data_IF_126020741056
#
_entry.id   IF_126020741056
#
_cell.length_a   1.000
_cell.length_b   1.000
_cell.length_c   1.000
_cell.angle_alpha   90.00
_cell.angle_beta   90.00
_cell.angle_gamma   90.00
#
_symmetry.space_group_name_H-M   'P 1'
#
loop_
_entity.id
_entity.type
_entity.pdbx_description
1 polymer ?
#
# COMPACT_ATOMS: atom_id res chain seq x y z
N UNK A 1 -10.36 -18.17 0.51
CA UNK A 1 -10.09 -16.66 1.23
C UNK A 1 -11.86 -16.40 1.40
N UNK A 2 -12.92 -16.54 1.22
CA UNK A 2 -13.93 -15.99 0.70
C UNK A 2 -15.20 -16.52 1.83
N UNK A 3 -14.17 -17.72 1.88
CA UNK A 3 -15.05 -18.48 3.36
C UNK A 3 -14.90 -19.09 4.56
N UNK A 4 -13.85 -18.60 4.43
CA UNK A 4 -12.45 -18.55 5.75
C UNK A 4 -11.65 -17.12 6.09
N UNK A 5 -11.90 -16.34 5.68
CA UNK A 5 -11.80 -14.87 5.70
C UNK A 5 -12.04 -13.71 6.08
N UNK A 6 -11.92 -12.86 6.62
CA UNK A 6 -13.14 -11.49 6.61
C UNK A 6 -12.98 -10.98 5.52
N UNK A 7 -14.19 -10.79 4.80
CA UNK A 7 -14.13 -9.62 3.26
C UNK A 7 -14.39 -8.47 3.31
N UNK A 8 -13.09 -7.92 3.11
CA UNK A 8 -13.12 -6.55 3.08
C UNK A 8 -14.15 -5.84 1.94
N UNK A 9 -14.77 -5.06 1.60
CA UNK A 9 -15.20 -3.87 0.78
C UNK A 9 -16.48 -4.47 0.41
N UNK A 10 -17.68 -4.28 -0.03
CA UNK A 10 -19.22 -4.43 -0.45
C UNK A 10 -18.99 -4.57 -1.53
N UNK A 11 -18.43 -4.32 -2.50
CA UNK A 11 -18.65 -4.53 -3.96
C UNK A 11 -19.11 -3.74 -4.84
N UNK A 12 -19.97 -2.20 -4.09
CA UNK A 12 -20.18 -0.82 -4.43
C UNK A 12 -19.41 0.01 -4.12
N UNK A 13 -18.63 0.49 -3.68
CA UNK A 13 -17.78 1.25 -2.77
C UNK A 13 -16.21 1.17 -4.43
N UNK A 14 -16.24 1.99 -5.08
CA UNK A 14 -14.94 2.12 -5.91
C UNK A 14 -14.10 2.93 -5.03
N UNK A 15 -12.82 1.66 -5.45
CA UNK A 15 -11.38 2.59 -4.66
C UNK A 15 -10.75 2.63 -5.76
N UNK A 16 -10.04 4.42 -5.82
CA UNK A 16 -9.05 4.82 -6.47
C UNK A 16 -7.69 4.99 -6.23
N UNK A 17 -6.67 4.87 -7.08
CA UNK A 17 -5.21 5.69 -6.81
C UNK A 17 -5.33 7.01 -7.74
N UNK A 18 -3.80 7.35 -7.72
CA UNK A 18 -3.59 8.34 -8.38
C UNK A 18 -2.41 7.67 -9.46
N UNK A 19 -2.53 8.43 -10.65
CA UNK A 19 -1.41 8.14 -11.44
C UNK A 19 -0.23 9.54 -11.68
N UNK A 20 0.96 9.56 -12.52
CA UNK A 20 1.77 10.79 -12.72
C UNK A 20 0.98 11.76 -12.98
N UNK A 21 1.73 13.01 -12.00
CA UNK A 21 0.92 14.38 -12.33
C UNK A 21 1.87 15.10 -13.23
N UNK A 22 1.80 15.57 -14.64
CA UNK A 22 2.46 15.75 -15.49
C UNK A 22 2.48 17.45 -15.27
N UNK A 23 3.54 17.73 -15.37
CA UNK A 23 3.71 19.53 -15.80
C UNK A 23 2.90 19.95 -16.59
N UNK A 24 2.58 19.50 -17.06
CA UNK A 24 1.18 20.25 -18.45
C UNK A 24 -0.01 19.94 -18.01
N UNK A 25 -0.46 18.58 -17.27
CA UNK A 25 -1.49 18.32 -16.60
C UNK A 25 -1.95 19.38 -15.91
N UNK A 26 -0.77 19.50 -14.43
CA UNK A 26 -0.84 20.40 -13.40
C UNK A 26 -1.36 21.91 -13.97
N UNK A 27 -0.11 22.54 -14.89
CA UNK A 27 -0.74 23.81 -15.62
C UNK A 27 -2.28 24.09 -15.82
N UNK A 28 -2.49 23.12 -16.80
CA UNK A 28 -4.22 23.45 -16.96
C UNK A 28 -4.95 23.24 -15.76
N UNK A 29 -4.83 22.65 -14.90
CA UNK A 29 -5.65 22.51 -13.68
C UNK A 29 -5.31 24.18 -12.82
N UNK A 30 -4.20 24.21 -12.29
CA UNK A 30 -3.63 24.98 -11.59
C UNK A 30 -2.61 26.22 -12.38
N UNK A 31 -3.30 27.10 -13.29
CA UNK A 31 -2.42 27.62 -14.60
C UNK A 31 -0.84 28.65 -13.45
N UNK A 32 -2.04 29.39 -12.21
CA UNK A 32 -1.49 30.31 -11.43
C UNK A 32 -0.71 29.68 -10.23
N UNK A 33 -0.31 28.43 -10.02
CA UNK A 33 0.63 27.69 -9.27
C UNK A 33 1.73 27.14 -9.42
N UNK A 34 3.12 27.37 -8.48
CA UNK A 34 4.28 26.47 -9.05
C UNK A 34 4.03 24.87 -8.79
N UNK A 35 4.28 24.29 -9.99
CA UNK A 35 4.78 22.63 -9.89
C UNK A 35 4.53 22.50 -8.63
N UNK A 36 3.74 20.89 -8.59
CA UNK A 36 3.52 19.86 -7.48
C UNK A 36 3.20 19.04 -7.69
N UNK A 37 4.17 17.70 -8.44
CA UNK A 37 3.90 16.63 -8.63
C UNK A 37 3.34 15.77 -8.11
N UNK A 38 3.09 16.06 -6.49
CA UNK A 38 2.56 15.01 -5.60
C UNK A 38 0.90 15.39 -5.77
N UNK A 39 1.02 16.22 -6.09
CA UNK A 39 -1.06 16.50 -5.73
C UNK A 39 -1.95 16.16 -4.66
N UNK A 40 -1.32 17.25 -3.67
CA UNK A 40 -1.74 16.95 -2.37
C UNK A 40 -3.70 17.09 -2.61
N UNK A 41 -4.22 17.39 -3.09
CA UNK A 41 -5.77 17.69 -3.60
C UNK A 41 -6.20 16.28 -4.37
N UNK A 42 -5.26 15.88 -4.90
CA UNK A 42 -5.94 14.73 -5.70
C UNK A 42 -6.82 14.98 -6.92
N UNK A 43 -6.71 16.14 -7.69
CA UNK A 43 -7.17 16.72 -8.71
C UNK A 43 -7.15 15.90 -9.87
N UNK A 44 -5.67 15.77 -9.99
CA UNK A 44 -5.42 15.31 -11.23
C UNK A 44 -4.99 13.47 -11.62
N UNK A 45 -5.54 13.40 -12.54
CA UNK A 45 -5.14 11.39 -12.67
C UNK A 45 -5.68 10.86 -11.74
N UNK A 46 -6.97 10.83 -11.12
CA UNK A 46 -7.32 10.21 -10.05
C UNK A 46 -8.88 9.23 -10.85
N UNK A 47 -9.68 10.11 -11.22
CA UNK A 47 -10.58 9.04 -12.04
C UNK A 47 -10.47 8.16 -12.48
N UNK A 48 -9.43 8.32 -13.57
CA UNK A 48 -8.97 6.96 -14.75
C UNK A 48 -8.13 5.67 -14.06
N UNK A 49 -7.62 6.15 -12.43
CA UNK A 49 -7.06 5.19 -11.74
C UNK A 49 -8.42 4.75 -11.23
N UNK A 50 -9.49 4.11 -11.32
CA UNK A 50 -10.06 3.22 -10.71
C UNK A 50 -10.36 1.82 -10.27
N UNK A 51 -9.80 1.38 -9.65
CA UNK A 51 -9.36 -0.18 -8.95
C UNK A 51 -10.86 -0.86 -8.96
N UNK A 52 -12.01 -0.44 -9.12
CA UNK A 52 -13.57 -1.24 -9.73
C UNK A 52 -13.86 -1.13 -8.09
N UNK A 53 -15.24 -1.81 -8.13
CA UNK A 53 -15.76 -1.84 -6.59
C UNK A 53 -15.88 -3.67 -6.08
N UNK A 54 -14.15 -3.39 -5.55
CA UNK A 54 -13.79 -4.55 -5.30
C UNK A 54 -14.43 -5.38 -3.81
N UNK A 55 -14.36 -6.42 -3.77
CA UNK A 55 -13.73 -7.57 -2.63
C UNK A 55 -12.95 -7.95 -2.13
N UNK A 56 -11.94 -8.47 -1.31
CA UNK A 56 -10.83 -8.85 -1.16
C UNK A 56 -10.93 -9.26 0.15
N UNK A 57 -9.70 -9.91 0.78
CA UNK A 57 -9.48 -10.21 2.30
C UNK A 57 -7.83 -9.00 2.35
N UNK A 58 -7.64 -8.71 3.76
CA UNK A 58 -6.61 -7.38 4.04
C UNK A 58 -5.37 -8.70 4.04
N UNK A 59 -4.17 -7.91 3.76
CA UNK A 59 -2.91 -8.38 3.92
C UNK A 59 -3.01 -8.72 5.17
N UNK A 60 -3.12 -7.88 6.18
CA UNK A 60 -3.01 -8.24 7.53
C UNK A 60 -3.05 -9.62 7.79
N UNK A 61 -4.79 -9.90 7.43
CA UNK A 61 -5.13 -11.30 7.33
C UNK A 61 -4.69 -12.61 6.88
N UNK A 62 -3.94 -12.12 5.70
CA UNK A 62 -3.35 -12.63 5.08
C UNK A 62 -1.98 -13.41 5.50
N UNK A 63 -0.58 -12.79 5.63
CA UNK A 63 0.02 -12.47 6.43
C UNK A 63 0.04 -13.16 8.11
N UNK A 64 -1.15 -13.05 8.47
CA UNK A 64 -1.67 -13.85 10.07
C UNK A 64 -1.81 -14.97 9.60
N UNK A 65 -2.11 -16.02 8.51
CA UNK A 65 -2.37 -17.03 8.05
C UNK A 65 -0.80 -18.03 8.50
N UNK A 66 0.24 -16.91 8.18
CA UNK A 66 1.70 -18.22 8.13
C UNK A 66 2.28 -17.67 9.01
N UNK A 67 2.06 -17.13 10.39
CA UNK A 67 2.77 -16.75 11.72
C UNK A 67 2.87 -15.27 12.12
N UNK A 68 2.52 -14.12 11.30
CA UNK A 68 1.88 -12.75 11.05
C UNK A 68 3.38 -12.09 11.25
N UNK A 69 3.01 -10.49 11.11
CA UNK A 69 4.49 -9.85 11.42
C UNK A 69 5.24 -9.48 12.33
N UNK A 70 6.06 -9.08 12.48
CA UNK A 70 6.72 -8.37 13.87
C UNK A 70 7.58 -7.00 13.62
N UNK A 71 7.55 -6.03 13.99
CA UNK A 71 7.89 -4.85 13.92
C UNK A 71 9.29 -4.64 13.19
N UNK A 72 9.64 -4.20 12.08
CA UNK A 72 11.20 -4.28 11.28
C UNK A 72 10.85 -5.14 10.32
N UNK A 73 9.65 -6.48 10.50
CA UNK A 73 9.87 -7.02 9.12
C UNK A 73 8.74 -6.08 7.78
N UNK A 74 9.05 -6.72 6.62
CA UNK A 74 8.67 -6.28 5.41
C UNK A 74 7.64 -7.67 4.62
N UNK A 75 6.98 -7.06 3.96
CA UNK A 75 6.10 -7.92 2.85
C UNK A 75 6.60 -7.89 1.97
N UNK A 76 6.80 -8.38 0.52
CA UNK A 76 6.56 -8.78 -0.50
C UNK A 76 5.50 -9.19 -1.35
N UNK A 77 5.20 -8.81 -1.99
CA UNK A 77 4.33 -8.75 -2.83
C UNK A 77 4.38 -9.00 -4.71
N UNK A 78 4.44 -9.94 -5.49
CA UNK A 78 4.93 -10.68 -6.45
C UNK A 78 3.58 -10.52 -7.18
N UNK A 79 3.64 -10.31 -8.61
CA UNK A 79 2.89 -10.72 -9.69
C UNK A 79 3.13 -11.51 -10.66
N UNK A 80 2.31 -12.16 -11.32
CA UNK A 80 2.84 -13.19 -12.20
C UNK A 80 3.74 -12.84 -13.39
N UNK A 81 3.85 -11.88 -13.69
CA UNK A 81 4.36 -11.30 -14.72
C UNK A 81 5.69 -10.74 -14.22
N UNK A 82 6.43 -10.91 -12.66
CA UNK A 82 7.27 -10.53 -11.78
C UNK A 82 7.46 -9.94 -10.78
N UNK A 83 6.69 -8.79 -11.48
CA UNK A 83 6.71 -7.16 -10.72
C UNK A 83 6.64 -7.35 -9.36
N UNK A 84 6.59 -6.42 -8.69
CA UNK A 84 7.15 -6.79 -7.19
C UNK A 84 6.81 -5.35 -6.26
N UNK A 85 6.18 -5.35 -5.08
CA UNK A 85 6.17 -4.57 -4.33
C UNK A 85 6.22 -4.77 -2.72
N UNK A 86 7.20 -4.11 -1.95
CA UNK A 86 7.39 -4.00 -0.75
C UNK A 86 6.68 -2.88 0.00
N UNK A 87 6.42 -3.43 1.52
CA UNK A 87 5.37 -2.76 2.39
C UNK A 87 6.22 -2.87 3.45
N UNK A 88 5.97 -2.09 4.67
CA UNK A 88 6.23 -2.43 6.25
C UNK A 88 5.61 -3.03 7.29
N UNK A 89 6.22 -3.39 7.87
CA UNK A 89 5.25 -3.80 8.87
C UNK A 89 3.61 -2.61 9.69
N UNK A 90 4.43 -1.37 9.53
CA UNK A 90 3.13 -0.34 9.80
C UNK A 90 2.42 -0.32 9.11
N UNK A 91 2.48 -0.34 7.69
CA UNK A 91 1.85 -0.20 6.69
C UNK A 91 0.57 -1.51 6.58
N UNK A 92 0.98 -2.81 7.30
CA UNK A 92 0.33 -3.73 7.17
C UNK A 92 -0.43 -4.11 8.05
N UNK A 93 0.19 -4.18 9.39
CA UNK A 93 -0.29 -4.32 10.98
C UNK A 93 -1.38 -3.45 11.23
N UNK A 94 -0.39 -2.30 11.15
CA UNK A 94 -1.44 -0.94 11.97
C UNK A 94 -0.97 0.40 10.87
N UNK A 95 -1.58 0.49 9.59
CA UNK A 95 -2.07 1.08 8.50
C UNK A 95 -2.43 2.48 8.70
N UNK A 96 -1.49 3.62 8.57
CA UNK A 96 -2.02 5.01 8.95
C UNK A 96 -3.12 5.27 8.44
N UNK A 97 -4.18 5.88 9.43
CA UNK A 97 -5.62 6.16 9.22
C UNK A 97 -6.23 6.84 7.63
N UNK A 98 -4.92 7.82 6.77
CA UNK A 98 -5.38 8.15 5.48
C UNK A 98 -4.95 7.26 4.32
N UNK A 99 -4.28 5.79 4.77
CA UNK A 99 -3.55 5.08 3.86
C UNK A 99 -4.95 3.70 4.13
N UNK A 100 -5.58 3.29 4.75
CA UNK A 100 -6.85 2.54 5.43
C UNK A 100 -5.78 0.97 4.90
N UNK A 101 -6.27 -0.50 5.18
CA UNK A 101 -5.58 -1.50 4.93
C UNK A 101 -5.69 -1.65 3.54
N UNK A 102 -4.61 -2.43 3.35
CA UNK A 102 -4.04 -2.97 1.92
C UNK A 102 -4.68 -4.12 1.75
N UNK A 103 -5.47 -4.54 0.50
CA UNK A 103 -6.53 -5.68 0.43
C UNK A 103 -6.17 -6.20 -0.80
N UNK A 104 -5.95 -7.67 -0.71
CA UNK A 104 -5.56 -8.47 -1.43
C UNK A 104 -7.20 -8.36 -2.07
N UNK A 105 -7.70 -8.26 -3.68
CA UNK A 105 -9.10 -8.01 -3.64
C UNK A 105 -9.07 -9.32 -4.60
N UNK A 106 -10.23 -10.12 -4.80
CA UNK A 106 -10.58 -11.18 -5.54
C UNK A 106 -11.58 -11.27 -6.23
N UNK A 107 -12.44 -10.40 -5.82
CA UNK A 107 -13.30 -9.65 -7.15
C UNK A 107 -13.89 -8.48 -7.07
N UNK A 108 -14.23 -8.37 -8.26
CA UNK A 108 -14.68 -6.91 -9.00
C UNK A 108 -15.91 -7.08 -9.64
N UNK A 109 -17.16 -5.85 -8.78
CA UNK A 109 -18.33 -6.05 -9.61
C UNK A 109 -18.40 -4.80 -9.92
N UNK A 110 -17.86 -3.77 -9.77
CA UNK A 110 -17.12 -2.01 -10.42
C UNK A 110 -17.22 -2.56 -11.50
N UNK A 111 -17.74 -1.96 -12.94
CA UNK A 111 -17.22 -1.54 -14.47
C UNK A 111 -16.26 0.18 -14.30
N UNK A 112 -15.63 0.17 -14.71
CA UNK A 112 -15.01 1.47 -15.07
C UNK A 112 -15.72 2.60 -15.61
N UNK A 113 -16.00 3.36 -15.40
CA UNK A 113 -16.32 4.91 -15.99
C UNK A 113 -15.07 5.48 -16.74
N UNK A 114 -13.81 5.00 -16.63
CA UNK A 114 -12.78 6.13 -16.81
C UNK A 114 -11.51 4.61 -16.88
N UNK A 115 -10.75 4.57 -17.38
CA UNK A 115 -9.44 4.76 -17.32
C UNK A 115 -9.14 3.40 -17.86
N UNK A 116 -8.44 2.11 -17.35
CA UNK A 116 -8.09 0.99 -17.68
C UNK A 116 -9.53 -0.14 -17.02
N UNK A 117 -9.95 -0.41 -18.32
CA UNK A 117 -10.95 -1.71 -17.79
C UNK A 117 -10.54 -2.87 -17.10
N UNK A 118 -11.09 -2.87 -15.51
CA UNK A 118 -10.50 -4.08 -15.06
C UNK A 118 -10.93 -5.63 -14.77
N UNK A 119 -12.60 -5.82 -15.46
CA UNK A 119 -13.28 -6.62 -15.94
C UNK A 119 -13.95 -7.26 -14.29
N UNK A 120 -15.11 -7.72 -14.67
CA UNK A 120 -16.04 -7.76 -13.12
C UNK A 120 -16.64 -8.83 -12.62
N UNK A 121 -16.42 -9.90 -11.71
CA UNK A 121 -16.62 -11.12 -11.44
C UNK A 121 -15.20 -11.27 -10.58
N UNK A 122 -14.85 -13.11 -10.81
CA UNK A 122 -13.80 -13.60 -10.63
C UNK A 122 -12.55 -13.19 -11.27
N UNK A 123 -11.72 -13.34 -11.34
CA UNK A 123 -10.80 -14.11 -11.96
C UNK A 123 -11.01 -15.43 -13.15
N UNK A 124 -10.82 -15.54 -14.36
CA UNK A 124 -10.13 -14.79 -14.86
C UNK A 124 -11.19 -13.50 -15.90
N UNK A 125 -12.83 -13.04 -15.16
CA UNK A 125 -13.20 -12.37 -15.80
C UNK A 125 -13.34 -10.65 -15.00
N UNK A 126 -12.58 -11.23 -13.90
CA UNK A 126 -11.66 -9.91 -13.61
C UNK A 126 -10.21 -9.96 -14.06
N UNK A 127 -10.28 -9.27 -15.09
CA UNK A 127 -8.83 -9.08 -16.35
C UNK A 127 -7.39 -8.92 -15.42
N UNK A 128 -7.55 -8.13 -14.21
CA UNK A 128 -6.27 -7.52 -13.41
C UNK A 128 -5.48 -8.67 -12.73
N UNK A 129 -6.97 -10.00 -12.57
CA UNK A 129 -6.37 -10.91 -11.48
C UNK A 129 -7.23 -10.51 -9.95
N UNK A 130 -6.60 -11.31 -9.53
CA UNK A 130 -6.51 -11.14 -7.96
C UNK A 130 -5.16 -9.48 -7.56
N UNK A 131 -5.27 -8.52 -6.88
CA UNK A 131 -4.98 -7.09 -7.15
C UNK A 131 -5.06 -6.75 -5.77
N UNK A 132 -3.37 -6.04 -5.32
CA UNK A 132 -3.80 -5.22 -4.05
C UNK A 132 -4.14 -4.23 -4.11
N UNK A 133 -5.49 -3.14 -3.57
CA UNK A 133 -5.75 -2.27 -3.52
C UNK A 133 -5.81 -1.78 -1.92
N UNK A 134 -5.54 0.25 -2.06
CA UNK A 134 -5.72 0.79 -0.50
C UNK A 134 -6.71 1.08 -0.59
N UNK A 135 -7.79 0.71 0.42
CA UNK A 135 -9.00 0.80 0.86
C UNK A 135 -8.98 2.27 2.02
N UNK A 136 -8.07 3.21 1.54
CA UNK A 136 -8.14 4.51 2.07
C UNK A 136 -9.48 5.33 1.76
N UNK A 137 -9.75 6.26 2.85
CA UNK A 137 -11.32 6.71 3.59
C UNK A 137 -11.11 8.25 2.71
N UNK A 138 -12.52 8.52 2.75
CA UNK A 138 -12.75 9.60 1.32
C UNK A 138 -12.26 10.89 1.93
N UNK A 139 -11.36 11.03 3.42
CA UNK A 139 -10.93 12.18 4.00
C UNK A 139 -9.64 12.62 3.00
N UNK A 140 -9.90 14.17 3.20
CA UNK A 140 -8.94 14.78 1.84
C UNK A 140 -8.99 14.83 0.36
N UNK A 141 -10.04 14.22 0.08
CA UNK A 141 -10.18 14.03 -1.27
C UNK A 141 -10.95 15.36 -1.77
N UNK A 142 -10.94 15.94 -2.62
CA UNK A 142 -11.49 17.44 -2.99
C UNK A 142 -12.78 16.40 -3.99
N UNK A 143 -12.88 15.57 -4.23
CA UNK A 143 -13.60 15.20 -5.18
C UNK A 143 -14.36 14.16 -4.39
N UNK A 144 -14.55 13.43 -3.24
CA UNK A 144 -15.02 12.78 -2.39
C UNK A 144 -14.72 11.35 -3.00
N UNK A 145 -13.74 10.77 -3.20
CA UNK A 145 -13.56 9.48 -3.77
C UNK A 145 -12.65 8.43 -2.73
N UNK A 146 -12.39 7.15 -2.90
CA UNK A 146 -12.03 6.71 -1.70
C UNK A 146 -10.76 6.48 -2.60
N UNK A 147 -9.77 6.99 -2.34
CA UNK A 147 -8.73 7.30 -2.94
C UNK A 147 -7.19 7.27 -2.51
N UNK A 148 -6.02 6.28 -2.69
CA UNK A 148 -4.75 6.69 -2.19
C UNK A 148 -3.96 7.05 -3.13
N UNK A 149 -3.94 8.13 -2.76
CA UNK A 149 -3.09 9.61 -3.67
C UNK A 149 -1.81 9.50 -3.84
N UNK A 150 -0.89 10.36 -5.00
CA UNK A 150 0.64 9.96 -4.35
C UNK A 150 0.85 11.16 -3.24
N UNK A 151 -0.06 12.09 -2.91
CA UNK A 151 0.32 12.72 -1.38
C UNK A 151 0.12 11.99 -0.11
N UNK A 152 -0.60 10.71 -0.06
CA UNK A 152 -1.08 9.63 0.49
C UNK A 152 -0.23 8.68 0.76
N UNK A 153 0.60 8.25 -0.23
CA UNK A 153 2.10 7.86 -0.10
C UNK A 153 2.84 8.11 0.06
N UNK A 154 3.59 9.68 0.00
CA UNK A 154 4.16 10.45 0.38
C UNK A 154 4.13 10.38 2.43
N UNK A 155 2.77 10.60 2.57
CA UNK A 155 2.94 10.65 3.88
C UNK A 155 2.51 9.46 4.90
N UNK A 156 2.27 8.50 4.38
CA UNK A 156 2.30 7.21 5.00
C UNK A 156 3.06 6.10 4.92
N UNK A 157 3.94 6.29 3.30
CA UNK A 157 4.82 5.21 3.29
C UNK A 157 6.24 6.07 3.25
N UNK A 158 7.31 4.68 4.26
CA UNK A 158 8.64 5.30 4.16
C UNK A 158 9.22 5.76 2.82
N UNK A 159 10.29 6.23 2.41
CA UNK A 159 10.70 6.40 1.04
C UNK A 159 10.87 5.28 0.21
N UNK A 160 11.99 4.45 0.65
CA UNK A 160 12.16 3.13 0.17
C UNK A 160 10.80 2.46 -0.30
N UNK A 161 9.69 2.97 -0.07
CA UNK A 161 8.54 2.13 -0.48
C UNK A 161 7.67 2.73 -1.92
N UNK A 162 8.20 4.09 -1.74
CA UNK A 162 7.52 4.71 -3.03
C UNK A 162 7.49 4.33 -4.33
N UNK A 163 6.37 4.50 -5.26
CA UNK A 163 6.20 4.12 -6.48
C UNK A 163 6.22 5.55 -7.27
N UNK A 164 7.72 5.09 -8.22
CA UNK A 164 7.69 6.65 -9.28
C UNK A 164 7.69 5.63 -10.94
N UNK A 165 6.90 6.38 -11.84
CA UNK A 165 6.15 6.15 -12.63
C UNK A 165 7.67 7.02 -13.62
N UNK A 166 8.50 5.90 -14.76
CA UNK A 166 9.31 6.59 -15.64
C UNK A 166 8.77 7.34 -16.53
N UNK A 167 9.26 8.33 -17.29
CA UNK A 167 9.06 9.06 -18.80
C UNK A 167 9.76 10.00 -18.68
N UNK A 168 11.06 9.13 -19.99
CA UNK A 168 12.08 9.58 -20.47
C UNK A 168 12.88 9.09 -19.12
N UNK A 169 13.93 10.91 -18.69
CA UNK A 169 14.63 11.11 -18.17
C UNK A 169 14.06 11.23 -16.11
N UNK A 170 12.60 11.08 -16.16
CA UNK A 170 11.56 12.28 -15.51
C UNK A 170 11.56 10.72 -14.42
N UNK A 171 11.44 10.75 -13.35
CA UNK A 171 10.44 10.15 -12.54
C UNK A 171 9.20 10.97 -11.66
N UNK A 172 8.06 10.31 -11.88
CA UNK A 172 6.70 10.85 -11.48
C UNK A 172 5.94 10.22 -10.00
N UNK A 173 6.00 10.61 -8.81
CA UNK A 173 5.33 10.13 -8.29
C UNK A 173 3.86 9.43 -8.92
N UNK A 174 3.38 7.85 -8.90
CA UNK A 174 2.25 7.19 -8.93
C UNK A 174 1.84 5.87 -7.96
N UNK A 175 0.96 6.11 -6.82
CA UNK A 175 0.63 5.31 -5.90
C UNK A 175 -0.63 4.39 -6.88
N UNK A 176 -0.65 4.56 -8.12
CA UNK A 176 -1.01 3.48 -9.06
C UNK A 176 -0.24 2.19 -9.10
N UNK A 177 1.11 2.15 -8.74
CA UNK A 177 2.43 1.18 -9.16
C UNK A 177 2.47 0.34 -8.08
N UNK A 178 1.81 0.87 -6.84
CA UNK A 178 2.00 0.11 -5.73
C UNK A 178 0.77 -0.59 -5.66
N UNK A 179 0.08 -1.00 -6.91
CA UNK A 179 -1.29 -2.00 -6.90
C UNK A 179 -0.90 -2.66 -7.93
N UNK A 180 -0.39 -4.14 -7.00
CA UNK A 180 0.07 -5.05 -8.09
C UNK A 180 -0.82 -6.26 -8.36
N UNK A 181 -1.04 -6.42 -9.57
CA UNK A 181 -1.78 -7.63 -10.46
C UNK A 181 -1.20 -8.65 -10.24
N UNK A 182 -2.52 -9.55 -10.59
CA UNK A 182 -2.43 -10.88 -11.12
C UNK A 182 -1.15 -11.55 -9.81
N UNK A 183 -1.57 -11.17 -8.49
CA UNK A 183 -0.84 -11.45 -7.42
C UNK A 183 -0.53 -12.90 -7.55
N UNK A 184 0.65 -13.50 -7.38
CA UNK A 184 0.95 -15.21 -7.54
C UNK A 184 1.56 -15.24 -6.17
N UNK A 185 2.25 -14.27 -5.41
CA UNK A 185 3.40 -14.52 -4.40
C UNK A 185 2.92 -14.02 -2.77
N UNK A 186 2.85 -14.07 -1.96
CA UNK A 186 3.08 -12.81 -0.76
C UNK A 186 4.00 -13.52 0.79
N UNK A 187 5.15 -12.75 0.58
CA UNK A 187 6.06 -13.51 1.59
C UNK A 187 6.29 -12.26 2.39
N UNK A 188 6.47 -12.91 3.81
CA UNK A 188 6.89 -12.08 5.01
C UNK A 188 8.60 -12.40 5.02
N UNK A 189 9.29 -11.12 4.71
CA UNK A 189 10.71 -11.32 5.42
C UNK A 189 11.13 -10.58 6.53
N UNK A 190 11.32 -11.66 7.33
CA UNK A 190 12.21 -10.96 9.14
C UNK A 190 13.21 -10.41 8.95
N UNK A 191 13.11 -9.33 9.81
CA UNK A 191 14.24 -8.81 9.98
C UNK A 191 15.09 -9.40 11.67
N UNK A 192 15.93 -10.62 11.00
CA UNK A 192 16.44 -11.20 11.90
C UNK A 192 17.05 -10.03 13.12
N UNK A 193 17.18 -9.98 14.07
CA UNK A 193 17.23 -9.15 15.28
C UNK A 193 18.58 -9.70 15.07
N UNK A 194 19.49 -9.27 14.95
CA UNK A 194 21.13 -9.23 15.13
C UNK A 194 21.60 -8.96 16.94
N UNK A 195 21.19 -10.11 17.77
CA UNK A 195 21.34 -9.49 19.06
C UNK A 195 22.81 -8.86 19.31
N UNK A 196 23.07 -7.91 19.09
CA UNK A 196 24.30 -6.92 20.08
C UNK A 196 24.53 -7.65 21.22
N UNK A 197 25.43 -8.31 21.37
CA UNK A 197 26.12 -8.74 22.85
C UNK A 197 25.53 -8.04 23.76
N UNK A 198 25.12 -7.99 24.73
CA UNK A 198 24.39 -7.47 26.21
C UNK A 198 25.80 -7.19 26.66
N UNK A 199 26.12 -6.18 27.22
CA UNK A 199 27.26 -5.25 27.73
C UNK A 199 26.79 -6.12 28.84
N UNK A 200 27.44 -6.85 29.17
CA UNK A 200 27.62 -7.74 30.84
C UNK A 200 28.23 -6.56 31.73
N UNK A 201 27.63 -6.13 32.54
CA UNK A 201 27.88 -5.30 33.82
C UNK A 201 28.06 -6.40 34.96
N UNK A 202 29.39 -6.63 34.99
CA UNK A 202 30.18 -7.95 36.45
C UNK A 202 30.23 -6.80 37.50
N UNK A 203 29.54 -7.50 38.80
CA UNK A 203 28.87 -6.86 39.87
C UNK A 203 30.47 -7.54 40.65
N UNK A 204 31.52 -7.05 40.93
CA UNK A 204 32.22 -7.99 42.10
C UNK A 204 31.70 -7.68 43.37
N UNK A 205 30.73 -8.52 44.14
CA UNK A 205 30.41 -7.93 45.66
C UNK A 205 32.28 -8.02 46.28
N UNK A 206 32.17 -6.98 46.82
CA UNK A 206 32.99 -7.10 48.17
C UNK A 206 32.83 -7.55 49.33
N UNK A 207 33.24 -8.50 49.75
CA UNK A 207 33.36 -9.34 51.06
C UNK A 207 33.52 -8.03 52.25
N UNK A 208 32.43 -7.85 52.84
CA UNK A 208 32.48 -6.56 54.38
C UNK A 208 32.90 -7.80 55.18
N UNK A 209 34.45 -7.99 55.58
CA UNK A 209 34.77 -8.73 56.99
C UNK A 209 34.66 -8.45 58.11
N UNK A 210 33.47 -8.71 59.02
CA UNK A 210 33.27 -8.15 60.10
C UNK A 210 34.67 -8.45 61.10
N UNK A 211 35.36 -7.78 62.03
CA UNK A 211 35.63 -7.66 63.13
C UNK A 211 34.89 -7.63 64.29
N UNK A 212 34.42 -8.63 65.55
CA UNK A 212 34.59 -8.43 66.71
C UNK A 212 34.93 -6.89 67.11
#
# INVERSE_FOLDING_TARGET
MKANLPVFGNGKTHYYHQGPVFEDSWRKVYPNKSYNRWDPKESINVENRDMGAVKGTSLKDMVNLVGGMSKGDEVRVKGTDGFYKWFAFENICRPPSRQGPIVLCWYNSGKNSKGEEQGTGYPPDYYSGMRLVFFAPVAGNSKGLHCFGNWDMYECLAKKYWHFYGSGKEKYPSSSGLSVKRVAEIAIYTKKISVSKTKEVDFCAQKISGKK
#
